data_IF_557934998379
#
_entry.id   IF_557934998379
#
_cell.length_a   1.000
_cell.length_b   1.000
_cell.length_c   1.000
_cell.angle_alpha   90.00
_cell.angle_beta   90.00
_cell.angle_gamma   90.00
#
_symmetry.space_group_name_H-M   'P 1'
#
loop_
_entity.id
_entity.type
_entity.pdbx_description
1 polymer ?
#
# COMPACT_ATOMS: atom_id res chain seq x y z
N UNK A 1 -9.74 -33.33 -13.48
CA UNK A 1 -9.27 -32.66 -14.64
C UNK A 1 -10.25 -32.81 -15.14
N UNK A 2 -11.06 -31.49 -15.47
CA UNK A 2 -12.40 -31.34 -16.25
C UNK A 2 -11.36 -30.85 -17.85
N UNK A 3 -11.57 -31.75 -18.57
CA UNK A 3 -11.23 -31.68 -20.62
C UNK A 3 -11.83 -30.21 -20.41
N UNK A 4 -10.61 -29.22 -21.36
CA UNK A 4 -11.07 -27.85 -21.85
C UNK A 4 -12.38 -28.37 -22.66
N UNK A 5 -13.06 -27.60 -22.18
CA UNK A 5 -14.36 -27.73 -23.55
C UNK A 5 -13.79 -26.67 -24.44
N UNK A 6 -13.60 -26.03 -25.63
CA UNK A 6 -13.36 -25.19 -26.31
C UNK A 6 -14.83 -24.86 -27.43
N UNK A 7 -15.63 -24.01 -26.78
CA UNK A 7 -16.95 -24.01 -27.79
C UNK A 7 -16.77 -22.35 -28.52
N UNK A 8 -17.21 -23.09 -29.98
CA UNK A 8 -17.34 -21.60 -30.90
C UNK A 8 -18.72 -21.16 -31.29
N UNK A 9 -18.69 -20.03 -31.70
CA UNK A 9 -20.15 -19.52 -32.25
C UNK A 9 -20.71 -18.95 -30.81
N UNK A 10 -20.40 -18.90 -29.95
CA UNK A 10 -21.43 -18.95 -28.89
C UNK A 10 -21.27 -17.09 -28.38
N UNK A 11 -20.55 -16.56 -29.59
CA UNK A 11 -20.48 -14.88 -29.31
C UNK A 11 -21.41 -14.19 -29.62
N UNK A 12 -22.15 -13.17 -29.04
CA UNK A 12 -23.65 -12.65 -29.70
C UNK A 12 -23.28 -11.34 -30.04
N UNK A 13 -22.53 -10.40 -28.56
CA UNK A 13 -21.86 -8.84 -28.83
C UNK A 13 -20.74 -8.94 -27.90
N UNK A 14 -20.33 -8.01 -28.31
CA UNK A 14 -18.91 -6.99 -27.36
C UNK A 14 -19.21 -6.07 -27.73
N UNK A 15 -19.49 -5.61 -25.98
CA UNK A 15 -19.66 -4.08 -25.59
C UNK A 15 -18.94 -3.55 -24.29
N UNK A 16 -18.01 -2.85 -25.04
CA UNK A 16 -16.85 -2.47 -23.68
C UNK A 16 -16.04 -3.56 -22.96
N UNK A 17 -15.97 -4.14 -21.93
CA UNK A 17 -15.10 -5.00 -21.44
C UNK A 17 -16.28 -6.02 -21.21
N UNK A 18 -17.44 -6.11 -21.96
CA UNK A 18 -18.33 -7.54 -21.70
C UNK A 18 -18.65 -8.32 -23.47
N UNK A 19 -18.66 -8.98 -23.30
CA UNK A 19 -18.53 -10.32 -23.91
C UNK A 19 -19.73 -11.19 -23.74
N UNK A 20 -20.88 -10.71 -23.92
CA UNK A 20 -22.66 -11.27 -24.24
C UNK A 20 -22.44 -13.11 -25.47
N UNK A 21 -22.21 -13.66 -24.52
CA UNK A 21 -22.76 -15.19 -24.79
C UNK A 21 -23.72 -16.04 -24.78
N UNK A 22 -24.09 -16.58 -26.13
CA UNK A 22 -25.41 -17.83 -25.39
C UNK A 22 -24.66 -18.87 -24.34
N UNK A 23 -25.73 -19.05 -23.32
CA UNK A 23 -25.48 -20.32 -22.17
C UNK A 23 -25.75 -21.40 -23.03
N UNK A 24 -24.17 -22.16 -23.64
CA UNK A 24 -24.36 -23.64 -24.16
C UNK A 24 -23.50 -24.27 -23.41
N UNK A 25 -22.88 -23.95 -22.24
CA UNK A 25 -21.67 -24.25 -21.37
C UNK A 25 -21.97 -24.32 -20.13
N UNK A 26 -21.74 -25.19 -19.11
CA UNK A 26 -22.51 -25.23 -18.03
C UNK A 26 -21.25 -24.67 -16.96
N UNK A 27 -21.43 -23.36 -16.36
CA UNK A 27 -20.44 -22.60 -15.96
C UNK A 27 -20.90 -21.98 -14.54
N UNK A 28 -20.29 -21.99 -13.21
CA UNK A 28 -21.02 -21.06 -12.44
C UNK A 28 -20.27 -19.43 -12.71
N UNK A 29 -20.84 -18.83 -11.64
CA UNK A 29 -20.68 -17.15 -11.67
C UNK A 29 -19.33 -17.17 -10.90
N UNK A 30 -18.41 -16.41 -11.42
CA UNK A 30 -16.93 -16.26 -11.06
C UNK A 30 -16.10 -16.86 -11.38
N UNK A 31 -16.67 -18.07 -12.42
CA UNK A 31 -15.64 -18.72 -13.20
C UNK A 31 -14.83 -18.54 -14.42
N UNK A 32 -13.76 -19.10 -14.22
CA UNK A 32 -12.63 -18.23 -15.22
C UNK A 32 -12.97 -18.83 -16.64
N UNK A 33 -12.91 -17.92 -17.63
CA UNK A 33 -13.01 -18.41 -18.85
C UNK A 33 -11.38 -18.17 -20.38
N UNK A 34 -11.24 -19.09 -20.59
CA UNK A 34 -9.90 -18.26 -21.95
C UNK A 34 -10.60 -17.82 -23.26
N UNK A 35 -10.71 -16.43 -23.68
CA UNK A 35 -11.54 -16.14 -24.76
C UNK A 35 -9.80 -16.23 -25.97
N UNK A 36 -10.18 -16.71 -27.01
CA UNK A 36 -9.44 -16.58 -28.48
C UNK A 36 -10.18 -16.14 -29.39
N UNK A 37 -9.34 -14.54 -30.02
CA UNK A 37 -9.96 -14.04 -30.63
C UNK A 37 -9.58 -14.61 -32.06
N UNK A 38 -9.92 -13.85 -33.24
CA UNK A 38 -9.72 -14.20 -34.35
C UNK A 38 -8.50 -13.84 -34.73
N UNK A 39 -7.84 -12.80 -33.72
CA UNK A 39 -6.39 -12.26 -34.12
C UNK A 39 -5.34 -13.74 -33.00
N UNK A 40 -6.04 -14.71 -32.74
CA UNK A 40 -5.21 -15.55 -32.18
C UNK A 40 -4.72 -15.54 -30.86
N UNK A 41 -5.05 -14.13 -30.06
CA UNK A 41 -4.74 -14.23 -28.81
C UNK A 41 -5.42 -14.54 -27.63
N UNK A 42 -5.50 -15.45 -26.60
CA UNK A 42 -5.85 -15.90 -25.40
C UNK A 42 -6.21 -14.55 -24.59
N UNK A 43 -6.97 -14.44 -24.28
CA UNK A 43 -7.37 -13.59 -23.08
C UNK A 43 -8.24 -14.33 -21.92
N UNK A 44 -8.11 -14.03 -20.79
CA UNK A 44 -8.39 -14.49 -19.42
C UNK A 44 -10.34 -13.41 -19.58
N UNK A 45 -11.01 -14.16 -19.37
CA UNK A 45 -12.39 -13.47 -18.79
C UNK A 45 -12.87 -14.44 -17.98
N UNK A 46 -13.97 -13.50 -17.29
CA UNK A 46 -14.49 -14.45 -15.60
C UNK A 46 -16.19 -14.15 -16.23
N UNK A 47 -16.82 -14.94 -15.54
CA UNK A 47 -18.32 -14.96 -15.75
C UNK A 47 -18.67 -14.15 -15.04
N UNK A 48 -19.75 -13.22 -15.55
CA UNK A 48 -19.86 -11.43 -14.32
C UNK A 48 -21.72 -12.42 -13.92
N UNK A 49 -22.39 -12.53 -15.10
CA UNK A 49 -23.95 -13.06 -15.16
C UNK A 49 -24.07 -14.46 -15.61
N UNK A 50 -24.81 -15.04 -15.42
CA UNK A 50 -25.96 -16.31 -16.04
C UNK A 50 -27.47 -15.23 -16.15
N UNK A 51 -27.65 -15.75 -17.22
CA UNK A 51 -29.37 -15.81 -17.33
C UNK A 51 -29.76 -16.82 -18.27
N UNK A 52 -30.76 -17.24 -18.01
CA UNK A 52 -31.61 -18.36 -18.70
C UNK A 52 -30.68 -19.39 -19.76
N UNK A 53 -30.72 -18.24 -20.87
CA UNK A 53 -29.89 -18.36 -22.20
C UNK A 53 -28.93 -17.38 -22.55
N UNK A 54 -28.19 -16.62 -21.95
CA UNK A 54 -27.31 -16.25 -22.14
C UNK A 54 -26.57 -15.93 -20.97
N UNK A 55 -25.02 -15.60 -20.87
CA UNK A 55 -24.05 -15.45 -20.07
C UNK A 55 -23.41 -14.03 -20.38
N UNK A 56 -23.17 -13.30 -19.55
CA UNK A 56 -21.89 -12.01 -19.56
C UNK A 56 -20.59 -12.66 -19.01
N UNK A 57 -19.96 -12.44 -19.89
CA UNK A 57 -18.44 -12.75 -19.74
C UNK A 57 -17.52 -11.44 -19.51
N UNK A 58 -17.10 -10.72 -18.29
CA UNK A 58 -16.27 -9.53 -18.30
C UNK A 58 -14.93 -10.00 -19.12
N UNK A 59 -14.35 -9.25 -19.99
CA UNK A 59 -13.28 -9.61 -20.20
C UNK A 59 -12.27 -8.73 -19.49
N UNK A 60 -11.26 -9.70 -19.16
CA UNK A 60 -10.11 -8.79 -18.03
C UNK A 60 -9.23 -8.12 -18.89
N UNK A 61 -9.26 -8.48 -20.14
CA UNK A 61 -8.00 -7.58 -21.18
C UNK A 61 -9.14 -6.76 -22.38
N UNK A 62 -7.77 -6.06 -23.17
CA UNK A 62 -8.45 -5.42 -24.25
C UNK A 62 -9.62 -6.50 -25.02
N UNK A 63 -10.67 -6.11 -25.06
CA UNK A 63 -11.40 -6.73 -26.23
C UNK A 63 -11.34 -6.31 -28.05
N UNK A 64 -10.65 -4.97 -28.14
CA UNK A 64 -9.63 -4.85 -29.38
C UNK A 64 -9.42 -6.02 -29.97
N UNK A 65 -10.01 -6.26 -31.52
CA UNK A 65 -10.10 -7.11 -31.74
C UNK A 65 -11.06 -8.60 -32.11
N UNK A 66 -11.37 -8.91 -30.73
CA UNK A 66 -12.40 -9.70 -30.66
C UNK A 66 -13.86 -9.29 -31.65
N UNK A 67 -13.79 -10.32 -32.37
CA UNK A 67 -15.04 -10.63 -33.29
C UNK A 67 -16.37 -11.86 -33.30
N UNK A 68 -17.19 -11.45 -33.20
CA UNK A 68 -18.52 -12.01 -32.74
C UNK A 68 -18.42 -13.75 -33.20
N UNK A 69 -18.20 -13.71 -34.73
CA UNK A 69 -18.07 -14.62 -35.88
C UNK A 69 -16.69 -15.94 -35.35
N UNK A 70 -15.95 -15.58 -34.91
CA UNK A 70 -14.38 -16.30 -34.70
C UNK A 70 -13.92 -16.34 -33.43
N UNK A 71 -14.33 -15.72 -32.21
CA UNK A 71 -14.44 -15.61 -30.85
C UNK A 71 -14.53 -17.38 -30.25
N UNK A 72 -13.59 -17.85 -30.02
CA UNK A 72 -13.79 -19.25 -29.19
C UNK A 72 -13.54 -19.07 -27.82
N UNK A 73 -14.15 -19.98 -26.91
CA UNK A 73 -14.73 -19.70 -25.59
C UNK A 73 -13.55 -21.46 -24.88
N UNK A 74 -12.94 -21.45 -24.21
CA UNK A 74 -12.21 -21.91 -23.42
C UNK A 74 -12.92 -22.43 -22.16
N UNK A 75 -13.51 -23.68 -21.45
CA UNK A 75 -13.77 -23.21 -19.37
C UNK A 75 -13.04 -23.90 -19.23
N UNK A 76 -12.24 -22.93 -18.05
CA UNK A 76 -11.36 -23.23 -16.93
C UNK A 76 -11.67 -24.37 -16.15
N UNK A 77 -12.93 -24.03 -15.67
CA UNK A 77 -13.73 -25.14 -14.85
C UNK A 77 -13.40 -24.89 -13.23
N UNK A 78 -12.87 -23.58 -12.86
CA UNK A 78 -12.71 -23.71 -11.83
C UNK A 78 -12.29 -21.73 -11.64
N UNK A 79 -12.38 -21.04 -10.44
CA UNK A 79 -12.23 -19.26 -10.86
C UNK A 79 -10.60 -18.91 -10.90
N UNK A 80 -10.52 -17.49 -10.97
CA UNK A 80 -9.47 -17.41 -11.10
C UNK A 80 -8.43 -17.69 -10.48
N UNK A 81 -7.21 -18.24 -11.02
CA UNK A 81 -6.29 -18.68 -9.71
C UNK A 81 -4.89 -18.35 -10.20
N UNK A 82 -4.25 -17.83 -9.37
CA UNK A 82 -2.70 -17.75 -9.21
C UNK A 82 -2.01 -18.95 -8.96
N UNK A 83 -0.60 -19.45 -10.04
CA UNK A 83 0.13 -20.62 -9.75
C UNK A 83 1.18 -20.27 -9.22
N UNK A 84 1.46 -20.67 -7.91
CA UNK A 84 2.39 -20.19 -6.84
C UNK A 84 3.78 -21.48 -6.93
N UNK A 85 4.68 -21.01 -6.32
CA UNK A 85 6.31 -21.84 -6.11
C UNK A 85 7.07 -20.65 -5.03
N UNK A 86 8.28 -21.68 -4.80
CA UNK A 86 9.15 -20.85 -4.29
C UNK A 86 10.25 -19.67 -4.68
N UNK A 87 10.27 -19.47 -6.34
CA UNK A 87 10.80 -18.91 -6.57
C UNK A 87 10.42 -17.26 -7.02
N UNK A 88 9.53 -17.05 -6.30
CA UNK A 88 8.82 -15.80 -6.45
C UNK A 88 9.57 -14.38 -6.17
N UNK A 89 10.26 -14.72 -5.76
CA UNK A 89 11.00 -13.83 -5.24
C UNK A 89 12.27 -12.82 -6.50
N UNK A 90 12.19 -11.85 -6.74
CA UNK A 90 13.05 -11.30 -7.94
C UNK A 90 12.12 -11.26 -9.31
N UNK A 91 11.17 -11.42 -9.50
CA UNK A 91 10.31 -11.66 -10.31
C UNK A 91 9.48 -10.25 -10.63
N UNK A 92 8.90 -10.21 -11.46
CA UNK A 92 8.57 -8.78 -12.00
C UNK A 92 7.43 -9.80 -12.40
N UNK A 93 5.77 -9.00 -12.72
CA UNK A 93 4.74 -9.83 -13.40
C UNK A 93 3.81 -8.76 -13.49
N UNK A 94 2.86 -9.40 -14.75
CA UNK A 94 1.95 -8.28 -15.82
C UNK A 94 0.93 -7.99 -13.95
N UNK A 95 -0.60 -7.16 -14.79
CA UNK A 95 -1.45 -6.77 -13.74
C UNK A 95 -2.77 -8.58 -13.92
N UNK A 96 -2.05 -9.68 -14.36
CA UNK A 96 -2.57 -10.77 -14.31
C UNK A 96 -1.57 -12.16 -14.13
N UNK A 97 -0.84 -11.44 -13.28
CA UNK A 97 -0.17 -12.59 -12.74
C UNK A 97 1.09 -13.41 -14.14
N UNK A 98 1.42 -12.92 -15.39
CA UNK A 98 2.46 -13.36 -16.41
C UNK A 98 3.80 -12.45 -16.02
N UNK A 99 4.65 -13.64 -16.52
CA UNK A 99 5.85 -12.93 -16.07
C UNK A 99 6.17 -11.96 -17.03
N UNK A 100 6.83 -10.53 -16.67
CA UNK A 100 7.30 -9.20 -17.70
C UNK A 100 8.57 -9.23 -17.68
N UNK A 101 9.78 -9.86 -16.88
CA UNK A 101 10.73 -10.14 -16.81
C UNK A 101 11.49 -10.93 -17.87
N UNK A 102 10.95 -11.27 -18.66
CA UNK A 102 11.53 -12.45 -20.23
C UNK A 102 11.98 -13.95 -19.13
N UNK A 103 11.78 -14.10 -18.02
CA UNK A 103 12.09 -15.51 -17.12
C UNK A 103 10.57 -16.43 -17.75
N UNK A 104 10.49 -17.58 -17.59
CA UNK A 104 9.40 -18.20 -17.96
C UNK A 104 8.24 -18.38 -16.21
N UNK A 105 7.07 -18.78 -17.10
CA UNK A 105 6.23 -18.92 -15.68
C UNK A 105 6.75 -19.68 -14.62
N UNK A 106 6.61 -18.91 -13.12
CA UNK A 106 7.22 -20.24 -11.99
C UNK A 106 6.47 -21.40 -11.80
N UNK A 107 6.80 -22.40 -11.56
CA UNK A 107 6.56 -23.36 -11.50
C UNK A 107 5.91 -23.85 -10.27
N UNK A 108 4.07 -23.89 -10.84
CA UNK A 108 3.01 -23.99 -9.81
C UNK A 108 3.29 -25.15 -8.36
N UNK A 109 3.73 -25.06 -7.51
CA UNK A 109 3.51 -26.14 -6.35
C UNK A 109 1.93 -26.02 -5.45
N UNK A 110 1.55 -25.02 -5.89
CA UNK A 110 -0.03 -24.75 -5.52
C UNK A 110 -0.50 -23.31 -6.03
N UNK A 111 -1.38 -23.90 -6.42
CA UNK A 111 -2.60 -22.69 -7.20
C UNK A 111 -3.82 -22.27 -5.69
N UNK A 112 -3.58 -20.70 -6.18
CA UNK A 112 -4.70 -20.34 -4.92
C UNK A 112 -5.63 -19.48 -5.59
N UNK A 113 -6.61 -19.50 -5.34
CA UNK A 113 -7.85 -18.40 -5.90
C UNK A 113 -7.28 -16.73 -5.43
N UNK A 114 -7.58 -15.87 -6.65
CA UNK A 114 -6.87 -14.77 -6.23
C UNK A 114 -7.35 -13.60 -5.21
N UNK A 115 -9.35 -14.39 -5.45
CA UNK A 115 -10.47 -13.19 -4.29
C UNK A 115 -9.85 -13.55 -3.12
N UNK A 116 -8.70 -14.07 -2.60
CA UNK A 116 -7.91 -14.82 -1.26
C UNK A 116 -9.50 -15.09 -0.57
N UNK A 117 -8.92 -14.87 0.75
CA UNK A 117 -10.44 -15.67 1.88
C UNK A 117 -9.95 -14.38 3.05
N UNK A 118 -10.80 -13.42 3.83
CA UNK A 118 -10.90 -13.27 4.81
C UNK A 118 -10.27 -13.88 5.55
N UNK A 119 -9.40 -13.14 6.44
CA UNK A 119 -8.95 -13.90 7.53
C UNK A 119 -9.86 -14.34 8.84
N UNK A 120 -9.85 -15.49 9.12
CA UNK A 120 -10.78 -15.41 10.42
C UNK A 120 -10.48 -14.52 11.67
N UNK A 121 -11.53 -13.95 12.61
CA UNK A 121 -11.07 -13.24 13.36
C UNK A 121 -10.68 -14.07 14.25
N UNK A 122 -11.10 -15.55 14.90
CA UNK A 122 -10.46 -15.66 15.85
C UNK A 122 -9.08 -16.73 15.65
N UNK A 123 -8.47 -17.00 14.21
CA UNK A 123 -7.17 -16.96 14.05
C UNK A 123 -6.12 -16.32 13.89
N UNK A 124 -6.54 -14.57 14.14
CA UNK A 124 -5.85 -13.12 14.04
C UNK A 124 -5.44 -13.42 15.40
N UNK A 125 -3.96 -13.23 15.27
CA UNK A 125 -2.94 -12.59 16.64
C UNK A 125 -2.85 -10.93 16.37
N UNK A 126 -3.01 -10.31 17.67
CA UNK A 126 -2.24 -8.98 17.91
C UNK A 126 -1.77 -8.81 16.87
N UNK A 127 -1.46 -7.76 15.89
CA UNK A 127 0.03 -6.94 15.09
C UNK A 127 0.97 -6.51 16.27
N UNK A 128 2.25 -7.38 16.03
CA UNK A 128 3.24 -6.91 17.50
C UNK A 128 4.46 -6.83 16.51
N UNK A 129 5.76 -6.11 16.85
CA UNK A 129 6.60 -6.07 16.74
C UNK A 129 6.67 -4.81 15.35
N UNK A 130 8.36 -4.50 15.56
CA UNK A 130 8.23 -3.64 14.58
C UNK A 130 9.06 -3.39 13.27
N UNK A 131 8.67 -2.77 12.26
CA UNK A 131 9.18 -2.52 10.77
C UNK A 131 10.03 -1.39 10.93
N UNK A 132 11.42 -1.67 10.78
CA UNK A 132 12.05 -0.15 9.84
C UNK A 132 11.97 0.00 8.82
N UNK A 133 11.39 1.11 8.30
CA UNK A 133 10.91 1.78 6.79
C UNK A 133 12.16 2.24 6.63
N UNK A 134 13.10 2.90 7.29
CA UNK A 134 14.37 4.05 7.15
C UNK A 134 13.78 5.66 7.00
N UNK A 135 12.71 5.78 7.61
CA UNK A 135 11.98 7.20 7.08
C UNK A 135 11.98 7.62 8.44
N UNK A 136 12.60 8.69 9.20
CA UNK A 136 12.51 9.02 10.55
C UNK A 136 11.28 9.37 10.50
N UNK A 137 10.46 10.42 10.28
CA UNK A 137 9.25 10.71 10.46
C UNK A 137 8.15 9.31 10.49
N UNK A 138 8.12 8.12 9.67
CA UNK A 138 7.34 6.85 10.25
C UNK A 138 8.18 6.01 11.14
N UNK A 139 9.20 6.17 11.24
CA UNK A 139 9.90 5.17 12.34
C UNK A 139 9.75 5.68 13.61
N UNK A 140 10.23 7.19 14.05
CA UNK A 140 10.13 7.63 15.33
C UNK A 140 8.45 7.76 15.56
N UNK A 141 7.93 8.40 14.65
CA UNK A 141 6.65 9.23 15.23
C UNK A 141 5.66 8.26 14.93
N UNK A 142 5.45 7.64 13.61
CA UNK A 142 4.28 7.37 13.01
C UNK A 142 4.19 5.56 13.28
N UNK A 143 5.34 4.67 14.05
CA UNK A 143 5.74 3.35 13.59
C UNK A 143 5.10 2.64 12.77
N UNK A 144 5.61 1.93 11.51
CA UNK A 144 4.70 0.85 10.93
C UNK A 144 5.07 -0.56 11.87
N UNK A 145 4.10 -1.62 12.18
CA UNK A 145 3.63 -2.49 12.64
C UNK A 145 3.90 -3.81 12.09
N UNK A 146 4.31 -5.48 12.17
CA UNK A 146 4.54 -6.28 11.92
C UNK A 146 2.42 -6.84 11.57
N UNK A 147 2.22 -7.01 10.37
CA UNK A 147 0.35 -7.32 10.44
C UNK A 147 -0.50 -5.93 10.25
N UNK A 148 0.37 -4.88 10.62
CA UNK A 148 -0.90 -3.74 10.46
C UNK A 148 -1.21 -3.19 8.99
N UNK A 149 -2.12 -2.23 8.76
CA UNK A 149 -2.62 -1.79 7.38
C UNK A 149 -2.27 -0.27 7.49
N UNK A 150 -1.64 0.57 7.24
CA UNK A 150 -0.96 2.02 7.66
C UNK A 150 -1.36 2.51 5.90
N UNK A 151 -2.02 2.90 5.68
CA UNK A 151 -2.15 3.75 4.41
C UNK A 151 -1.71 4.81 4.28
N UNK A 152 -0.55 5.40 3.35
CA UNK A 152 -0.07 6.63 3.21
C UNK A 152 -1.34 7.75 2.10
N UNK A 153 -2.07 8.17 2.55
CA UNK A 153 -2.33 9.61 1.73
C UNK A 153 -1.77 10.78 1.24
N UNK A 154 -1.51 10.95 0.20
CA UNK A 154 -1.24 12.45 -0.58
C UNK A 154 -1.83 12.89 -1.62
N UNK A 155 -1.38 13.97 -1.97
CA UNK A 155 -2.05 14.61 -2.43
C UNK A 155 -1.30 14.55 -4.36
N UNK A 156 -2.51 15.17 -5.08
CA UNK A 156 -1.76 15.18 -6.41
C UNK A 156 -0.32 16.09 -6.67
N UNK A 157 0.56 15.21 -7.56
CA UNK A 157 2.04 16.12 -7.55
C UNK A 157 2.69 16.15 -6.46
N UNK A 158 2.82 15.34 -5.04
CA UNK A 158 3.52 14.98 -3.85
C UNK A 158 4.25 13.64 -4.49
N UNK A 159 5.51 13.48 -3.91
CA UNK A 159 6.98 12.62 -4.50
C UNK A 159 6.27 11.38 -3.58
N UNK A 160 4.72 10.58 -3.27
CA UNK A 160 4.50 9.55 -2.68
C UNK A 160 5.13 8.46 -3.40
N UNK A 161 5.29 8.18 -4.89
CA UNK A 161 5.85 7.30 -5.71
C UNK A 161 7.40 6.81 -4.92
N UNK A 162 7.85 8.23 -5.09
CA UNK A 162 9.69 7.94 -4.63
C UNK A 162 9.65 7.82 -3.17
N UNK A 163 8.96 8.24 -2.74
CA UNK A 163 8.62 7.50 -1.04
C UNK A 163 8.12 6.07 -0.65
N UNK A 164 7.27 5.64 -1.77
CA UNK A 164 6.95 4.42 -1.62
C UNK A 164 8.11 3.47 -2.19
N UNK A 165 8.75 3.59 -3.33
CA UNK A 165 10.12 3.16 -3.83
C UNK A 165 11.46 3.10 -2.47
N UNK A 166 11.50 4.15 -2.08
CA UNK A 166 12.31 4.24 -0.96
C UNK A 166 11.78 3.57 0.56
N UNK A 167 10.81 3.26 0.82
CA UNK A 167 10.77 2.76 1.65
C UNK A 167 10.61 0.80 1.01
N UNK A 168 10.18 0.43 -0.27
CA UNK A 168 10.49 -0.86 -0.96
C UNK A 168 12.30 -1.43 -0.73
N UNK A 169 12.73 -0.37 -0.95
CA UNK A 169 14.29 -0.20 -1.08
C UNK A 169 14.99 -0.57 0.45
N UNK A 170 14.52 -0.15 1.63
CA UNK A 170 15.12 -0.02 2.76
C UNK A 170 14.44 -0.87 3.96
N UNK A 171 13.24 -1.09 3.98
CA UNK A 171 12.30 -1.54 4.77
C UNK A 171 12.94 -3.13 5.11
N UNK A 172 13.21 -2.92 6.48
CA UNK A 172 13.57 -4.07 7.39
C UNK A 172 13.23 -4.58 8.41
N UNK A 173 13.27 -5.72 9.09
CA UNK A 173 13.40 -6.28 10.05
C UNK A 173 14.74 -6.04 11.44
N UNK A 174 13.89 -5.63 12.65
CA UNK A 174 15.01 -5.59 13.34
C UNK A 174 15.00 -7.03 14.28
N UNK A 175 16.37 -7.39 14.34
CA UNK A 175 16.60 -8.38 15.30
C UNK A 175 16.86 -10.01 14.52
N UNK A 176 15.60 -9.88 13.28
CA UNK A 176 15.43 -11.33 12.53
C UNK A 176 16.21 -11.03 11.27
N UNK A 177 16.41 -12.47 10.81
CA UNK A 177 17.26 -12.87 9.91
C UNK A 177 16.44 -11.96 8.28
N UNK A 178 17.36 -11.34 7.43
CA UNK A 178 16.91 -10.56 6.50
C UNK A 178 16.18 -11.55 5.47
N UNK A 179 16.68 -12.97 5.21
CA UNK A 179 15.95 -13.51 4.71
C UNK A 179 14.44 -13.96 4.62
N UNK A 180 14.13 -13.84 5.99
CA UNK A 180 12.59 -14.11 6.32
C UNK A 180 11.55 -12.77 6.04
N UNK A 181 12.35 -11.87 5.82
CA UNK A 181 11.53 -10.63 4.89
C UNK A 181 11.21 -10.56 3.44
N UNK A 182 10.37 -9.96 3.39
CA UNK A 182 10.39 -10.03 1.58
C UNK A 182 9.63 -8.71 1.40
N UNK A 183 9.39 -8.16 0.31
CA UNK A 183 8.36 -7.22 -0.28
C UNK A 183 7.69 -7.54 -1.52
N UNK A 184 6.39 -7.33 -1.72
CA UNK A 184 4.90 -7.31 -2.80
C UNK A 184 5.00 -5.54 -3.23
N UNK A 185 5.33 -5.28 -4.47
CA UNK A 185 5.27 -4.10 -4.44
C UNK A 185 4.31 -3.68 -5.90
N UNK A 186 3.38 -3.45 -5.86
CA UNK A 186 2.14 -3.05 -7.08
C UNK A 186 2.00 -1.91 -7.39
N UNK A 187 2.50 -1.77 -8.44
CA UNK A 187 1.66 -0.18 -9.39
C UNK A 187 0.71 -0.33 -9.77
N UNK A 188 -0.30 0.24 -9.37
CA UNK A 188 -1.78 0.19 -9.98
C UNK A 188 -2.22 1.38 -10.94
N UNK A 189 -2.29 0.98 -12.27
CA UNK A 189 -3.11 1.88 -13.15
C UNK A 189 -1.53 3.23 -13.36
N UNK A 190 -0.43 2.85 -13.21
CA UNK A 190 1.18 3.74 -13.05
C UNK A 190 1.40 4.11 -14.76
N UNK A 191 1.49 5.09 -15.02
CA UNK A 191 2.53 5.48 -16.58
C UNK A 191 3.81 4.70 -16.71
N UNK A 192 4.26 4.68 -18.18
CA UNK A 192 5.00 3.93 -18.24
C UNK A 192 6.60 3.96 -17.83
N UNK A 193 6.73 5.23 -17.65
CA UNK A 193 7.83 5.79 -17.32
C UNK A 193 7.90 5.69 -15.24
N UNK A 194 6.74 5.71 -14.84
CA UNK A 194 6.85 5.73 -13.12
C UNK A 194 7.06 3.90 -13.26
N UNK A 195 6.48 2.98 -13.86
CA UNK A 195 6.99 1.89 -13.73
C UNK A 195 8.20 1.33 -13.97
N UNK A 196 9.07 2.03 -15.51
CA UNK A 196 9.81 1.55 -15.70
C UNK A 196 11.22 2.17 -14.49
N UNK A 197 10.72 3.59 -13.98
CA UNK A 197 11.45 3.82 -13.27
C UNK A 197 10.98 3.24 -11.59
N UNK A 198 10.06 2.52 -11.40
CA UNK A 198 9.91 1.09 -9.87
C UNK A 198 11.12 0.37 -10.23
N UNK A 199 10.94 -0.41 -11.62
CA UNK A 199 11.83 -1.66 -11.67
C UNK A 199 13.37 -0.78 -11.91
N UNK A 200 13.82 -0.08 -12.23
CA UNK A 200 15.12 0.34 -12.34
C UNK A 200 16.01 0.82 -11.04
N UNK A 201 14.77 1.42 -10.00
CA UNK A 201 15.35 1.09 -8.56
C UNK A 201 15.46 0.52 -7.95
N UNK A 202 14.33 -0.69 -8.10
CA UNK A 202 15.15 -2.11 -7.00
C UNK A 202 15.89 -2.67 -7.71
N UNK A 203 16.11 -2.76 -8.84
CA UNK A 203 16.99 -3.09 -9.45
C UNK A 203 18.69 -2.57 -9.42
N UNK A 204 18.81 -1.11 -8.76
CA UNK A 204 19.90 -0.37 -8.97
C UNK A 204 20.07 -0.45 -7.42
N UNK A 205 19.40 -0.70 -6.67
CA UNK A 205 19.64 -1.22 -5.10
C UNK A 205 19.87 -1.79 -4.74
N UNK A 206 19.60 -3.45 -5.57
CA UNK A 206 19.39 -4.90 -5.01
C UNK A 206 18.41 -4.86 -4.55
N UNK A 207 17.21 -4.46 -4.28
CA UNK A 207 15.85 -4.89 -3.48
C UNK A 207 15.66 -5.48 -4.22
N UNK A 208 15.40 -5.92 -5.68
CA UNK A 208 14.40 -6.90 -6.21
C UNK A 208 14.50 -8.14 -5.98
N UNK A 209 16.47 -8.49 -5.38
CA UNK A 209 16.11 -9.84 -5.16
C UNK A 209 15.22 -10.31 -3.12
N UNK A 210 14.57 -9.23 -2.72
CA UNK A 210 13.80 -9.75 -2.06
C UNK A 210 12.03 -9.18 -2.52
N UNK A 211 12.28 -8.82 -3.33
CA UNK A 211 10.67 -8.02 -4.00
C UNK A 211 10.25 -9.09 -5.04
N UNK A 212 8.94 -8.38 -4.97
CA UNK A 212 7.81 -9.69 -5.89
C UNK A 212 7.63 -8.39 -6.58
N UNK A 213 7.41 -8.28 -7.75
CA UNK A 213 6.47 -6.64 -8.61
C UNK A 213 5.41 -7.13 -9.65
N UNK A 214 4.26 -6.41 -9.20
CA UNK A 214 3.05 -7.01 -10.27
C UNK A 214 2.85 -5.04 -10.63
N UNK A 215 2.76 -4.67 -12.31
CA UNK A 215 2.69 -3.93 -12.59
C UNK A 215 1.59 -3.50 -13.28
N UNK A 216 0.51 -3.09 -13.34
CA UNK A 216 -0.70 -2.53 -14.33
C UNK A 216 -0.36 -1.16 -14.51
N UNK A 217 -0.28 -1.47 -16.06
CA UNK A 217 0.05 -0.13 -16.70
C UNK A 217 -0.91 1.01 -17.20
N UNK A 218 -1.21 2.46 -17.17
CA UNK A 218 -2.21 3.35 -17.58
C UNK A 218 -3.09 3.24 -18.42
N UNK A 219 -2.36 2.00 -19.75
CA UNK A 219 -3.39 2.12 -20.91
C UNK A 219 -3.73 0.80 -20.59
N UNK A 220 -3.90 0.12 -19.60
CA UNK A 220 -4.44 -1.51 -19.37
C UNK A 220 -5.61 -0.99 -19.00
N UNK A 221 -6.72 -2.21 -19.28
CA UNK A 221 -8.17 -1.78 -18.91
C UNK A 221 -8.43 -1.94 -17.55
N UNK A 222 -9.46 -1.20 -16.95
CA UNK A 222 -9.91 -0.80 -15.79
C UNK A 222 -10.31 -2.74 -14.85
N UNK A 223 -10.38 -3.57 -15.78
CA UNK A 223 -10.88 -4.81 -15.09
C UNK A 223 -9.62 -5.89 -14.96
N UNK A 224 -8.45 -4.94 -15.38
CA UNK A 224 -6.95 -5.94 -15.33
C UNK A 224 -6.38 -5.24 -14.07
N UNK A 225 -7.05 -3.72 -13.99
CA UNK A 225 -6.61 -2.94 -12.76
C UNK A 225 -6.78 -3.43 -11.37
N UNK A 226 -8.69 -3.66 -11.73
CA UNK A 226 -8.76 -4.53 -10.52
C UNK A 226 -8.36 -5.48 -10.00
N UNK A 227 -7.25 -6.63 -11.01
CA UNK A 227 -7.32 -7.36 -10.53
C UNK A 227 -5.53 -7.55 -9.90
N UNK A 228 -5.25 -6.59 -10.09
CA UNK A 228 -3.48 -6.77 -10.08
C UNK A 228 -3.50 -6.43 -8.84
N UNK A 229 -4.33 -5.78 -7.37
CA UNK A 229 -3.85 -6.05 -5.98
C UNK A 229 -4.32 -7.24 -5.54
N UNK A 230 -5.33 -7.98 -6.09
CA UNK A 230 -5.78 -9.93 -5.78
C UNK A 230 -4.93 -10.52 -6.01
N UNK A 231 -3.91 -10.61 -7.40
CA UNK A 231 -2.86 -11.16 -7.47
C UNK A 231 -1.81 -11.35 -6.98
N UNK A 232 -1.59 -9.85 -6.82
CA UNK A 232 -0.11 -9.34 -5.71
C UNK A 232 -0.48 -9.70 -4.00
N UNK A 233 -1.82 -9.66 -3.25
CA UNK A 233 -2.06 -10.46 -2.02
C UNK A 233 -2.11 -11.67 -2.00
N UNK A 234 -2.45 -12.63 -3.43
CA UNK A 234 -2.18 -13.98 -3.09
C UNK A 234 -1.00 -14.38 -3.67
N UNK A 235 0.17 -13.78 -3.80
CA UNK A 235 1.23 -13.81 -3.85
C UNK A 235 2.27 -13.71 -2.53
N UNK A 236 1.37 -12.57 -1.88
CA UNK A 236 2.18 -12.18 -0.63
C UNK A 236 1.18 -13.09 0.53
N UNK A 237 -0.02 -13.64 0.35
CA UNK A 237 -0.15 -14.26 1.08
C UNK A 237 0.73 -15.72 0.94
N UNK A 238 0.90 -16.19 0.19
CA UNK A 238 1.66 -17.71 -0.22
C UNK A 238 2.96 -17.28 0.73
N UNK A 239 3.79 -16.15 0.50
CA UNK A 239 4.96 -16.09 0.98
C UNK A 239 4.72 -15.80 2.60
N UNK A 240 4.16 -15.38 3.01
CA UNK A 240 3.72 -15.00 4.50
C UNK A 240 3.14 -15.99 5.33
N UNK A 241 2.06 -17.37 4.55
CA UNK A 241 1.69 -18.47 4.98
C UNK A 241 1.71 -19.59 4.92
N UNK A 242 2.77 -20.28 3.42
CA UNK A 242 3.20 -21.07 3.60
C UNK A 242 4.81 -21.01 3.53
N UNK A 243 5.26 -20.00 3.13
CA UNK A 243 6.59 -19.83 3.30
C UNK A 243 7.08 -19.02 4.78
N UNK A 244 6.72 -18.91 5.77
CA UNK A 244 6.61 -18.15 7.05
C UNK A 244 7.20 -16.61 6.84
N UNK A 245 7.24 -15.93 6.12
CA UNK A 245 8.26 -14.93 5.71
C UNK A 245 7.13 -13.63 6.19
N UNK A 246 8.02 -12.58 6.39
CA UNK A 246 6.92 -11.14 6.69
C UNK A 246 6.92 -10.30 5.70
N UNK A 247 6.03 -10.08 4.83
CA UNK A 247 5.77 -9.72 3.95
C UNK A 247 4.95 -8.20 4.12
N UNK A 248 6.05 -7.16 3.35
CA UNK A 248 5.49 -5.86 3.48
C UNK A 248 4.67 -5.42 1.40
N UNK A 249 3.41 -5.79 1.61
CA UNK A 249 2.54 -5.27 0.57
C UNK A 249 2.21 -3.68 0.39
N UNK A 250 3.32 -3.08 -0.50
CA UNK A 250 3.10 -1.88 -1.09
C UNK A 250 2.06 -1.46 -2.48
N UNK A 251 1.25 -1.12 -2.18
CA UNK A 251 0.27 -1.22 -3.44
C UNK A 251 -0.15 0.90 -3.47
N UNK A 252 0.47 1.56 -4.89
CA UNK A 252 0.38 2.37 -5.41
C UNK A 252 -0.01 2.81 -7.23
N UNK A 253 -1.11 3.16 -7.12
CA UNK A 253 -2.22 4.22 -6.39
C UNK A 253 -3.66 2.89 -5.73
N UNK A 254 -4.12 3.46 -4.95
CA UNK A 254 -4.81 2.95 -4.33
C UNK A 254 -6.32 3.41 -4.93
N UNK A 255 -5.84 4.76 -5.47
CA UNK A 255 -7.25 5.66 -5.94
C UNK A 255 -7.38 5.82 -7.37
N UNK A 256 -6.31 5.03 -8.33
CA UNK A 256 -6.58 4.51 -9.46
C UNK A 256 -7.82 3.21 -9.62
N UNK A 257 -7.28 2.19 -8.48
CA UNK A 257 -8.05 0.97 -8.46
C UNK A 257 -9.33 1.61 -7.72
N UNK A 258 -9.83 2.29 -7.15
CA UNK A 258 -11.51 3.18 -6.96
C UNK A 258 -11.78 3.44 -8.26
N UNK A 259 -11.07 4.31 -8.83
CA UNK A 259 -11.85 4.83 -9.95
C UNK A 259 -12.11 3.73 -10.90
N UNK A 260 -10.73 2.65 -11.50
CA UNK A 260 -11.76 1.75 -12.27
C UNK A 260 -12.99 0.76 -11.88
N UNK A 261 -12.94 0.75 -10.55
CA UNK A 261 -14.18 -0.05 -9.97
C UNK A 261 -15.24 0.74 -9.82
N UNK A 262 -14.68 2.30 -10.12
CA UNK A 262 -16.56 3.19 -10.39
C UNK A 262 -16.43 2.75 -11.56
N UNK A 263 -15.59 2.75 -12.81
CA UNK A 263 -16.14 2.50 -13.90
C UNK A 263 -16.45 1.64 -14.73
N UNK A 264 -15.87 -0.09 -13.90
CA UNK A 264 -16.55 -1.41 -14.16
C UNK A 264 -18.21 -0.73 -13.50
N UNK A 265 -18.29 -0.45 -12.24
CA UNK A 265 -19.57 -0.37 -12.16
C UNK A 265 -20.77 0.36 -12.72
N UNK A 266 -20.54 1.22 -13.13
CA UNK A 266 -21.03 2.31 -14.24
C UNK A 266 -21.23 1.55 -15.91
N UNK A 267 -19.83 0.61 -16.25
CA UNK A 267 -20.48 -0.38 -17.30
C UNK A 267 -21.03 -1.26 -17.21
N UNK A 268 -21.50 -2.12 -15.84
CA UNK A 268 -22.46 -3.03 -15.49
C UNK A 268 -24.10 -2.24 -15.61
N UNK A 269 -23.96 -0.65 -15.38
CA UNK A 269 -25.39 -0.38 -15.17
C UNK A 269 -25.26 -0.32 -13.77
N UNK A 270 -24.57 -0.32 -12.96
CA UNK A 270 -25.12 -0.21 -11.12
C UNK A 270 -25.29 1.21 -11.08
N UNK A 271 -26.36 1.26 -9.71
CA UNK A 271 -26.62 2.16 -8.97
C UNK A 271 -25.68 3.41 -8.33
N UNK A 272 -25.36 4.01 -8.88
CA UNK A 272 -23.87 5.10 -8.25
C UNK A 272 -24.42 5.49 -6.76
N UNK A 273 -23.47 5.26 -5.99
CA UNK A 273 -23.85 6.13 -4.84
C UNK A 273 -22.91 7.30 -4.53
N UNK A 274 -22.46 7.84 -3.37
CA UNK A 274 -21.60 9.04 -3.37
C UNK A 274 -20.21 8.86 -4.00
N UNK A 275 -20.54 10.39 -4.86
CA UNK A 275 -19.65 10.74 -5.96
C UNK A 275 -19.45 9.79 -7.08
N UNK A 276 -20.29 8.69 -7.57
CA UNK A 276 -20.53 7.99 -8.18
C UNK A 276 -19.70 6.55 -8.41
N UNK A 277 -19.07 6.57 -7.21
CA UNK A 277 -18.84 5.15 -6.71
C UNK A 277 -19.98 3.92 -6.42
N UNK A 278 -19.49 2.68 -7.02
CA UNK A 278 -20.70 1.63 -6.51
C UNK A 278 -20.94 1.83 -4.42
N UNK A 279 -22.16 0.91 -4.62
CA UNK A 279 -22.40 1.28 -2.79
C UNK A 279 -21.35 -0.11 -2.28
N UNK A 280 -20.71 -0.95 -2.67
CA UNK A 280 -20.27 -1.84 -2.15
C UNK A 280 -18.48 -1.84 -2.01
N UNK A 281 -17.99 -0.46 -2.49
CA UNK A 281 -16.95 0.26 -2.38
C UNK A 281 -16.23 -0.44 -1.04
N UNK A 282 -17.04 -0.29 -0.09
CA UNK A 282 -16.27 -0.30 0.99
C UNK A 282 -16.22 -1.60 1.71
N UNK A 283 -17.18 -2.39 1.20
CA UNK A 283 -16.99 -4.47 1.07
C UNK A 283 -15.90 -4.70 0.52
N UNK A 284 -15.53 -4.16 -1.02
CA UNK A 284 -14.52 -4.26 -2.07
C UNK A 284 -12.88 -3.93 -1.20
N UNK A 285 -13.00 -2.91 -0.75
CA UNK A 285 -11.63 -2.24 -0.25
C UNK A 285 -11.62 -3.31 1.10
N UNK A 286 -12.07 -3.41 1.88
CA UNK A 286 -12.03 -4.19 3.08
C UNK A 286 -12.22 -5.78 2.59
N UNK A 287 -12.25 -6.10 1.52
CA UNK A 287 -11.66 -7.73 0.92
C UNK A 287 -10.22 -7.60 0.44
N UNK A 288 -9.81 -6.36 0.36
CA UNK A 288 -8.52 -6.47 -0.03
C UNK A 288 -7.74 -6.19 1.27
N UNK A 289 -7.60 -5.33 1.62
CA UNK A 289 -7.57 -4.54 3.17
C UNK A 289 -7.22 -5.50 3.97
N UNK A 290 -8.38 -6.05 4.54
CA UNK A 290 -8.16 -7.29 5.54
C UNK A 290 -7.56 -8.46 5.11
N UNK A 291 -7.00 -8.77 4.18
CA UNK A 291 -6.55 -9.69 4.13
C UNK A 291 -4.50 -10.18 4.79
N UNK A 292 -4.50 -8.26 5.38
CA UNK A 292 -3.12 -8.04 6.20
C UNK A 292 -3.27 -8.73 7.81
N UNK A 293 -2.53 -9.33 8.45
CA UNK A 293 -2.66 -9.48 9.36
C UNK A 293 -1.46 -10.54 10.01
N UNK A 294 -1.25 -11.19 10.98
CA UNK A 294 -0.54 -11.94 11.89
C UNK A 294 -1.65 -12.96 12.44
N UNK A 295 -0.96 -15.02 12.27
CA UNK A 295 -2.08 -15.39 12.20
C UNK A 295 -1.24 -16.54 13.17
N UNK A 296 -2.16 -16.97 14.34
CA UNK A 296 -1.83 -18.01 15.54
C UNK A 296 -0.97 -19.06 15.29
N UNK A 297 -1.22 -19.76 14.00
CA UNK A 297 -0.32 -21.03 13.24
C UNK A 297 0.56 -20.74 12.34
N UNK A 298 0.90 -19.47 11.95
CA UNK A 298 2.07 -18.72 11.23
C UNK A 298 3.03 -18.09 11.94
N UNK A 299 4.23 -18.25 11.51
CA UNK A 299 5.06 -17.08 11.65
C UNK A 299 5.69 -16.14 10.81
N UNK A 300 5.05 -16.32 9.83
CA UNK A 300 4.91 -15.13 9.04
C UNK A 300 3.79 -13.90 9.30
N UNK A 301 4.22 -13.09 8.50
CA UNK A 301 3.04 -12.19 8.72
C UNK A 301 2.63 -10.95 7.35
N UNK A 302 1.51 -10.53 7.24
CA UNK A 302 1.41 -9.53 6.06
C UNK A 302 0.79 -8.32 6.27
N UNK A 303 1.67 -7.45 5.69
CA UNK A 303 1.68 -5.92 6.59
C UNK A 303 1.53 -5.08 4.90
N UNK A 304 0.26 -4.06 5.03
CA UNK A 304 0.36 -3.38 3.97
C UNK A 304 0.25 -1.70 4.22
N UNK A 305 0.84 -1.15 3.13
CA UNK A 305 1.07 0.41 3.45
C UNK A 305 0.49 0.74 1.86
N UNK A 306 -0.95 0.83 1.66
CA UNK A 306 -1.84 1.55 0.48
C UNK A 306 -1.44 2.85 0.35
N UNK A 307 -1.20 3.23 -0.53
CA UNK A 307 -0.89 4.55 -0.65
C UNK A 307 -2.17 5.38 -2.29
N UNK A 308 -2.56 6.31 -1.57
CA UNK A 308 -3.91 7.12 -2.01
C UNK A 308 -3.48 8.54 -2.23
N UNK A 309 -3.92 8.80 -3.51
CA UNK A 309 -4.26 10.13 -4.27
C UNK A 309 -4.96 10.90 -3.87
N UNK A 310 -5.41 11.47 -2.65
CA UNK A 310 -6.57 12.57 -2.91
C UNK A 310 -7.13 13.65 -3.79
N UNK A 311 -8.14 12.89 -4.31
CA UNK A 311 -8.47 13.66 -5.33
C UNK A 311 -9.42 14.85 -5.04
N UNK A 312 -8.46 15.99 -5.27
CA UNK A 312 -8.92 17.64 -5.01
C UNK A 312 -8.35 17.57 -3.69
N UNK A 313 -7.47 17.11 -3.31
CA UNK A 313 -6.60 16.79 -1.57
C UNK A 313 -7.71 17.23 -0.67
N UNK A 314 -9.15 16.40 -0.80
CA UNK A 314 -10.13 16.10 -0.02
C UNK A 314 -9.95 14.70 0.78
N UNK A 315 -9.91 15.35 1.86
CA UNK A 315 -9.13 13.93 2.98
C UNK A 315 -11.07 13.58 3.48
N UNK A 316 -12.15 14.23 3.08
CA UNK A 316 -13.51 13.43 3.44
C UNK A 316 -13.95 13.19 1.83
N UNK A 317 -12.67 12.45 1.04
CA UNK A 317 -13.46 12.02 -0.10
C UNK A 317 -13.62 10.59 -0.12
N UNK A 318 -14.50 9.77 -0.33
CA UNK A 318 -14.92 8.85 -0.43
C UNK A 318 -13.76 7.70 -0.20
N UNK A 319 -12.66 7.63 -1.20
CA UNK A 319 -12.19 6.86 -1.04
C UNK A 319 -10.75 7.08 0.39
N UNK A 320 -10.45 8.04 0.65
CA UNK A 320 -9.62 8.04 2.07
C UNK A 320 -10.47 7.72 3.10
N UNK A 321 -11.92 8.62 3.32
CA UNK A 321 -12.84 8.00 4.15
C UNK A 321 -13.06 6.66 4.51
N UNK A 322 -13.42 6.16 3.40
CA UNK A 322 -13.64 4.35 3.50
C UNK A 322 -12.27 3.59 3.99
N UNK A 323 -11.42 4.39 3.35
CA UNK A 323 -10.19 3.96 3.73
C UNK A 323 -9.42 3.67 5.13
N UNK A 324 -10.02 4.94 6.16
CA UNK A 324 -9.74 4.62 7.21
C UNK A 324 -10.39 4.43 8.21
N UNK A 325 -11.74 3.82 7.80
CA UNK A 325 -12.19 3.15 8.73
C UNK A 325 -12.09 1.97 8.46
N UNK A 326 -11.55 1.46 7.46
CA UNK A 326 -10.44 -0.74 7.38
C UNK A 326 -9.48 -0.31 8.07
N UNK A 327 -8.68 0.47 7.70
CA UNK A 327 -7.21 0.53 8.47
C UNK A 327 -6.78 1.32 9.94
N UNK A 328 -5.65 0.98 10.31
CA UNK A 328 -5.27 1.18 11.77
C UNK A 328 -4.41 2.53 11.55
N UNK A 329 -5.06 3.08 11.00
CA UNK A 329 -3.90 4.91 11.17
C UNK A 329 -4.11 5.61 9.82
N UNK A 330 -2.92 5.89 9.40
CA UNK A 330 -2.45 6.69 8.06
C UNK A 330 -1.31 8.38 8.45
N UNK A 331 -0.42 7.91 6.94
CA UNK A 331 0.49 8.84 6.89
C UNK A 331 0.13 9.49 6.11
N UNK A 332 0.32 11.50 6.48
CA UNK A 332 -0.14 12.04 5.64
C UNK A 332 1.12 12.82 5.12
N UNK A 333 1.06 13.07 3.66
CA UNK A 333 1.94 14.31 2.64
C UNK A 333 1.47 15.78 2.74
N UNK A 334 1.73 16.61 2.72
CA UNK A 334 1.73 18.02 2.95
C UNK A 334 2.34 18.68 2.04
N UNK A 335 1.84 19.59 1.13
CA UNK A 335 2.59 19.82 0.26
C UNK A 335 3.24 21.49 0.41
N UNK A 336 3.02 22.09 1.34
CA UNK A 336 3.77 22.76 2.29
C UNK A 336 4.70 22.63 2.70
N UNK A 337 5.17 21.55 3.13
CA UNK A 337 6.36 21.14 3.01
C UNK A 337 7.13 20.67 2.16
N UNK A 338 6.48 19.65 1.24
CA UNK A 338 6.84 19.76 -0.51
C UNK A 338 7.65 21.18 -0.83
N UNK A 339 6.84 22.20 -0.47
CA UNK A 339 7.42 23.45 -1.67
C UNK A 339 8.90 24.30 -0.26
N UNK A 340 8.88 23.85 0.45
CA UNK A 340 9.92 23.97 1.25
C UNK A 340 11.32 23.22 1.09
N UNK A 341 10.59 22.00 0.11
CA UNK A 341 11.90 21.20 -0.66
C UNK A 341 12.39 19.79 0.75
N UNK A 342 11.20 19.97 1.80
CA UNK A 342 11.25 18.96 2.99
C UNK A 342 10.96 17.38 2.22
N UNK A 343 12.22 16.78 2.22
CA UNK A 343 11.85 15.03 1.87
C UNK A 343 12.17 13.85 2.91
N UNK A 344 11.41 13.18 3.00
CA UNK A 344 9.75 13.20 2.72
C UNK A 344 8.91 13.97 3.34
N UNK A 345 7.94 14.86 2.44
CA UNK A 345 7.13 15.81 3.30
C UNK A 345 5.97 15.60 3.90
N UNK A 346 6.16 14.50 4.81
CA UNK A 346 5.69 13.83 5.97
C UNK A 346 4.81 15.25 7.26
N UNK A 347 3.68 15.43 7.17
CA UNK A 347 2.78 15.74 8.11
C UNK A 347 2.61 15.27 9.37
N UNK A 348 3.75 15.07 10.52
CA UNK A 348 3.04 13.95 12.02
C UNK A 348 1.86 14.08 12.62
N UNK A 349 1.31 15.73 12.58
CA UNK A 349 0.13 16.04 13.12
C UNK A 349 -1.09 15.10 12.55
N UNK A 350 -1.19 15.06 11.32
CA UNK A 350 -2.33 14.44 11.03
C UNK A 350 -2.18 12.88 11.08
N UNK A 351 -0.90 12.70 11.12
CA UNK A 351 -0.59 11.66 10.81
C UNK A 351 -0.82 10.41 12.21
N UNK A 352 -0.96 9.33 12.05
CA UNK A 352 -1.02 8.74 13.53
C UNK A 352 -1.04 6.99 13.05
N UNK A 353 -0.51 6.27 13.76
CA UNK A 353 -0.21 5.08 13.80
C UNK A 353 -1.39 4.14 14.98
N UNK A 354 -1.99 3.66 14.47
CA UNK A 354 -3.04 3.05 15.91
C UNK A 354 -2.23 2.37 16.66
N UNK A 355 -1.13 1.37 16.44
CA UNK A 355 -0.62 -0.11 17.00
C UNK A 355 0.68 0.36 17.23
N UNK A 356 1.09 1.73 17.35
CA UNK A 356 2.51 2.09 17.34
C UNK A 356 2.74 1.43 18.03
N UNK A 357 1.87 1.39 19.67
CA UNK A 357 2.39 0.63 21.19
C UNK A 357 2.71 -0.65 20.90
N UNK A 358 1.70 -1.68 20.27
CA UNK A 358 2.75 -2.18 20.13
C UNK A 358 4.17 -3.06 19.43
N UNK A 359 4.40 -2.11 19.06
CA UNK A 359 5.69 -2.42 18.47
C UNK A 359 6.79 -1.10 18.75
N UNK A 360 6.58 -0.69 20.15
CA UNK A 360 7.35 0.43 20.18
C UNK A 360 7.85 0.17 21.94
N UNK A 361 9.74 0.59 21.93
CA UNK A 361 9.64 0.50 23.66
C UNK A 361 9.94 -1.04 24.24
N UNK A 362 10.16 -0.94 25.12
CA UNK A 362 11.16 -2.03 25.96
C UNK A 362 10.97 -3.34 25.28
N UNK A 363 11.52 -3.84 24.34
CA UNK A 363 11.40 -5.05 24.10
C UNK A 363 11.20 -5.13 22.15
N UNK A 364 10.58 -4.25 21.83
CA UNK A 364 10.81 -4.03 20.40
C UNK A 364 11.39 -2.71 19.58
N UNK A 365 11.46 -1.49 20.88
CA UNK A 365 12.41 -0.60 20.31
C UNK A 365 13.37 -0.37 21.12
N UNK A 366 13.68 1.27 21.35
CA UNK A 366 14.35 1.52 22.64
C UNK A 366 13.67 1.69 23.92
N UNK A 367 13.18 1.70 24.82
CA UNK A 367 12.60 1.47 26.19
C UNK A 367 12.10 3.34 26.18
N UNK A 368 12.86 4.55 25.81
CA UNK A 368 12.71 5.63 25.63
C UNK A 368 11.49 6.21 24.57
N UNK A 369 11.86 5.43 23.45
CA UNK A 369 11.23 5.88 22.12
C UNK A 369 10.04 6.27 22.22
N UNK A 370 9.15 5.79 23.08
CA UNK A 370 7.27 6.00 23.36
C UNK A 370 7.67 7.33 24.02
N UNK A 371 8.37 7.56 24.68
CA UNK A 371 8.41 9.12 25.59
C UNK A 371 8.87 9.87 24.73
N UNK A 372 10.61 9.94 23.69
CA UNK A 372 10.63 10.58 22.71
C UNK A 372 9.65 11.30 21.61
N UNK A 373 8.92 10.18 20.97
CA UNK A 373 7.70 10.63 19.98
C UNK A 373 7.02 11.40 20.45
N UNK A 374 5.95 11.20 22.12
CA UNK A 374 4.90 11.67 22.79
C UNK A 374 5.75 13.12 22.85
N UNK A 375 6.73 13.76 22.96
CA UNK A 375 7.43 14.68 23.28
C UNK A 375 7.81 15.88 22.15
N UNK A 376 8.49 15.18 20.96
CA UNK A 376 8.22 15.97 19.88
C UNK A 376 7.16 15.76 19.00
N UNK A 377 6.14 15.18 19.30
CA UNK A 377 4.64 15.55 18.80
C UNK A 377 4.37 16.81 19.94
N UNK A 378 4.17 16.48 20.82
CA UNK A 378 3.74 18.15 21.56
C UNK A 378 4.44 18.79 21.39
N UNK A 379 5.88 18.77 21.05
CA UNK A 379 6.71 20.35 20.88
C UNK A 379 6.58 20.74 19.61
N UNK A 380 6.45 19.98 18.50
CA UNK A 380 5.48 20.23 17.10
C UNK A 380 4.74 21.03 16.97
N UNK A 381 3.55 20.65 17.78
CA UNK A 381 1.71 20.97 17.72
C UNK A 381 2.23 22.29 18.22
N UNK A 382 2.81 22.51 19.45
CA UNK A 382 3.49 24.00 20.10
C UNK A 382 3.93 24.80 19.34
N UNK A 383 5.19 24.26 18.04
CA UNK A 383 5.77 25.26 17.34
C UNK A 383 4.47 25.63 16.17
N UNK A 384 4.18 24.57 15.65
CA UNK A 384 2.79 25.40 14.74
C UNK A 384 1.85 26.15 15.05
N UNK A 385 1.39 25.59 16.61
CA UNK A 385 0.39 26.76 17.17
C UNK A 385 1.17 28.47 17.41
N UNK A 386 2.56 28.66 17.80
CA UNK A 386 3.27 30.38 17.72
C UNK A 386 3.58 30.09 16.32
N UNK A 387 3.75 29.27 15.43
CA UNK A 387 3.66 29.99 13.63
C UNK A 387 2.57 30.89 13.50
N UNK A 388 1.76 30.01 13.66
CA UNK A 388 0.23 30.98 13.51
C UNK A 388 0.13 31.83 14.29
N UNK A 389 0.56 32.18 15.62
CA UNK A 389 0.78 33.22 16.48
C UNK A 389 1.07 34.30 15.84
N UNK A 390 2.86 33.68 15.26
CA UNK A 390 3.70 35.06 14.82
C UNK A 390 3.25 35.60 13.01
N UNK A 391 2.65 34.72 12.36
CA UNK A 391 1.66 35.35 11.56
C UNK A 391 0.57 36.78 11.63
N UNK A 392 0.16 36.68 12.91
CA UNK A 392 -0.93 37.70 13.27
C UNK A 392 -0.06 39.37 13.84
N UNK A 393 0.90 38.82 14.97
CA UNK A 393 1.11 39.59 15.74
C UNK A 393 2.93 39.72 15.73
N UNK A 394 3.38 39.05 14.52
CA UNK A 394 4.66 39.78 14.38
C UNK A 394 5.59 38.72 15.23
N UNK A 395 6.90 38.36 14.78
CA UNK A 395 8.00 38.00 15.86
C UNK A 395 8.61 38.47 16.69
N UNK A 396 8.20 39.89 16.74
CA UNK A 396 8.65 40.60 18.08
C UNK A 396 7.56 40.51 19.11
N UNK A 397 6.41 40.47 18.77
CA UNK A 397 5.16 40.47 19.59
C UNK A 397 5.38 38.69 20.27
N UNK A 398 6.64 37.88 20.20
CA UNK A 398 6.27 36.86 21.11
C UNK A 398 7.42 36.64 22.04
N UNK A 399 7.23 35.93 23.13
CA UNK A 399 8.05 35.71 24.33
C UNK A 399 9.29 34.93 23.46
N UNK A 400 10.23 34.83 24.59
CA UNK A 400 11.47 33.90 24.68
C UNK A 400 11.20 32.37 24.26
N UNK A 401 10.22 31.94 25.31
CA UNK A 401 10.11 30.42 24.92
C UNK A 401 8.93 30.30 23.50
N UNK A 402 8.20 31.18 23.05
CA UNK A 402 7.67 31.07 21.80
C UNK A 402 8.43 30.64 20.56
N UNK A 403 9.90 32.38 20.76
CA UNK A 403 10.68 32.19 19.71
C UNK A 403 11.30 30.92 19.87
N UNK A 404 11.86 29.93 21.18
CA UNK A 404 12.47 28.54 20.88
C UNK A 404 11.70 27.66 20.32
N UNK A 405 10.20 27.90 20.47
CA UNK A 405 9.51 26.97 19.58
C UNK A 405 9.10 27.21 18.60
N UNK A 406 9.48 28.44 17.71
CA UNK A 406 9.95 28.49 16.06
C UNK A 406 10.81 28.07 16.16
N UNK A 407 12.06 28.21 16.37
CA UNK A 407 13.37 27.81 16.30
C UNK A 407 13.54 26.21 16.12
N UNK A 408 12.91 25.06 17.19
CA UNK A 408 12.61 24.15 17.36
C UNK A 408 11.79 23.48 16.29
N UNK A 409 10.64 24.22 15.91
CA UNK A 409 9.57 23.71 14.74
C UNK A 409 10.49 23.82 13.19
N UNK A 410 11.48 24.81 13.27
CA UNK A 410 11.81 24.84 12.06
C UNK A 410 12.73 23.42 11.53
N UNK A 411 13.80 23.26 12.81
CA UNK A 411 14.71 22.08 13.04
C UNK A 411 14.21 21.04 13.20
N UNK A 412 12.68 20.74 13.52
CA UNK A 412 12.45 19.48 13.58
C UNK A 412 12.14 19.27 12.47
N UNK A 413 11.65 19.89 11.04
CA UNK A 413 10.97 20.05 9.94
C UNK A 413 12.36 19.58 9.13
N UNK A 414 13.39 20.58 9.38
CA UNK A 414 14.98 20.59 8.92
C UNK A 414 16.10 19.34 8.74
N UNK A 415 15.78 18.99 10.34
CA UNK A 415 16.57 18.06 11.04
C UNK A 415 16.35 16.73 11.27
N UNK A 416 15.03 16.01 11.40
CA UNK A 416 14.02 15.37 11.80
C UNK A 416 13.32 14.70 10.94
N UNK A 417 12.56 15.82 9.95
CA UNK A 417 11.84 14.97 9.15
C UNK A 417 12.35 14.96 7.41
N UNK A 418 12.60 16.24 7.20
CA UNK A 418 13.97 15.91 5.91
C UNK A 418 14.83 15.39 6.04
N UNK A 419 14.85 13.84 4.49
CA UNK A 419 16.13 13.20 4.76
C UNK A 419 16.64 12.98 3.67
N UNK A 420 17.73 12.99 3.08
CA UNK A 420 18.17 12.47 1.66
C UNK A 420 18.39 11.29 1.54
N UNK A 421 18.84 10.57 2.59
CA UNK A 421 19.31 8.95 2.76
C UNK A 421 18.63 8.48 4.23
N UNK A 422 18.63 7.08 3.93
CA UNK A 422 18.09 6.52 4.76
C UNK A 422 18.46 6.51 6.35
N UNK A 423 17.65 6.70 7.22
CA UNK A 423 18.11 6.33 8.72
C UNK A 423 17.83 5.31 9.37
N UNK A 424 18.48 5.02 10.61
CA UNK A 424 18.80 3.71 11.45
C UNK A 424 17.27 4.75 12.74
N UNK A 425 16.65 3.71 13.28
CA UNK A 425 16.04 4.17 14.27
C UNK A 425 16.91 5.10 15.36
N UNK A 426 17.63 4.48 15.36
CA UNK A 426 19.04 4.86 16.35
C UNK A 426 19.30 6.27 16.09
N UNK A 427 19.67 6.68 14.85
CA UNK A 427 20.28 8.32 14.00
C UNK A 427 18.76 9.27 14.37
N UNK A 428 17.75 7.99 14.29
CA UNK A 428 16.25 8.83 14.25
C UNK A 428 16.16 9.38 15.54
N UNK A 429 16.23 8.49 16.66
CA UNK A 429 15.79 8.96 17.82
C UNK A 429 17.42 10.22 18.49
N UNK A 430 18.53 9.79 18.11
CA UNK A 430 19.42 10.93 18.25
C UNK A 430 18.94 12.16 17.79
N UNK A 431 18.53 12.29 16.85
CA UNK A 431 18.24 13.43 16.03
C UNK A 431 16.86 14.37 16.93
N UNK A 432 16.03 13.48 17.24
CA UNK A 432 14.83 13.80 18.27
C UNK A 432 15.42 14.15 19.51
N UNK A 433 16.03 13.71 20.19
CA UNK A 433 16.70 14.26 21.25
C UNK A 433 17.35 15.35 21.44
N UNK A 434 18.45 15.90 20.20
CA UNK A 434 18.96 16.87 19.54
C UNK A 434 17.91 18.05 19.98
N UNK A 435 17.22 17.63 18.38
CA UNK A 435 16.08 18.82 18.68
C UNK A 435 15.33 18.84 19.71
N UNK A 436 15.20 18.19 21.02
CA UNK A 436 14.39 18.26 21.65
C UNK A 436 15.45 19.37 22.90
N UNK A 437 16.25 19.62 22.93
CA UNK A 437 17.83 20.09 23.28
C UNK A 437 17.53 21.59 23.51
N UNK A 438 16.95 22.21 22.13
CA UNK A 438 16.46 23.52 21.70
C UNK A 438 15.46 24.23 23.08
N UNK A 439 14.55 23.70 23.67
CA UNK A 439 13.05 23.69 24.57
C UNK A 439 14.10 23.82 26.05
N UNK A 440 13.66 24.83 26.73
CA UNK A 440 13.47 24.59 28.26
C UNK A 440 12.97 23.15 28.70
N UNK A 441 13.86 22.94 30.10
CA UNK A 441 13.15 21.56 30.76
C UNK A 441 11.88 22.17 31.34
N UNK A 442 11.25 22.88 31.17
CA UNK A 442 10.10 23.36 31.80
C UNK A 442 9.47 22.77 30.59
N UNK A 443 9.56 22.90 29.48
CA UNK A 443 8.58 22.41 28.40
C UNK A 443 8.65 21.17 28.24
N UNK A 444 10.01 20.63 28.68
CA UNK A 444 9.47 18.97 28.40
C UNK A 444 8.45 18.10 29.27
N UNK A 445 7.48 18.66 29.44
CA UNK A 445 6.56 17.72 30.21
C UNK A 445 6.12 16.23 30.14
N UNK A 446 6.54 15.63 29.17
CA UNK A 446 6.53 14.48 28.91
C UNK A 446 7.79 13.38 28.75
N UNK A 447 8.45 13.82 29.53
CA UNK A 447 9.96 13.53 29.77
C UNK A 447 10.05 13.16 31.49
N UNK A 448 10.74 12.06 31.83
CA UNK A 448 11.15 11.74 32.96
C UNK A 448 12.62 13.04 33.43
N UNK A 449 12.70 13.21 34.27
CA UNK A 449 14.16 14.24 34.88
C UNK A 449 15.45 13.16 34.81
N UNK A 450 14.99 11.43 34.42
CA UNK A 450 16.41 10.84 34.46
C UNK A 450 17.02 11.09 32.76
N UNK A 451 15.96 10.89 31.66
CA UNK A 451 15.65 10.95 30.36
C UNK A 451 16.44 12.73 30.07
N UNK A 452 15.40 13.72 31.12
CA UNK A 452 15.95 15.34 30.37
C UNK A 452 17.54 15.21 30.51
N UNK A 453 17.71 14.19 32.05
CA UNK A 453 19.49 14.45 32.48
C UNK A 453 20.27 13.47 31.47
N UNK A 454 20.19 12.75 31.40
CA UNK A 454 20.76 11.69 30.38
C UNK A 454 20.53 12.29 28.76
N UNK A 455 19.69 12.39 28.36
CA UNK A 455 19.23 12.83 26.37
C UNK A 455 19.91 14.02 26.24
N UNK A 456 19.66 15.31 27.10
CA UNK A 456 18.91 16.63 26.51
C UNK A 456 20.01 17.22 27.43
N UNK A 457 20.37 17.47 28.61
CA UNK A 457 21.37 18.17 29.65
C UNK A 457 23.20 17.41 29.03
N UNK A 458 22.67 15.94 29.29
CA UNK A 458 24.21 15.38 28.97
C UNK A 458 25.12 15.60 27.96
N UNK A 459 24.83 16.67 27.04
CA UNK A 459 24.68 17.08 25.31
C UNK A 459 25.37 18.06 25.20
N UNK A 460 25.03 18.82 26.46
CA UNK A 460 25.33 20.44 26.08
C UNK A 460 26.95 20.80 26.55
N UNK A 461 27.32 20.01 27.11
CA UNK A 461 28.84 19.91 27.44
C UNK A 461 30.07 19.45 26.37
N UNK A 462 29.61 19.18 25.23
CA UNK A 462 30.96 18.81 24.20
C UNK A 462 30.47 19.79 23.12
#
# INVERSE_FOLDING_TARGET
MRTELTATGLAQRVEGPLLFLRRAVDVGVNEALKIIGGDGRTRLGRVATLEEDRMIVEVLESTAGLGVADTKIAVVGEPISMGLGPNLLGRIFDSVGRPLDGHPPVPAMRRLRIDGMSINPARRDLPRDFIETGVTAIDLMNSLVRGQKLPLFSAAGLPHDRLATAIAERARLRGDSEDRFAIVFVGIGVPHDTAESFRSAMETSGALGHTVMFLNLADESSAQRLLTPRFALTAAEYLAFVEDRHVLVIMTDMTNYCEALREVSASHGEIPGRKGFPGYMYSDLASIFERAGCLHDHAGTLTQLPVLTLPGDDIGHPIPDLTGYITEGQIVLDRDLNRRDVFPPINVLPSLSRLMDYGTGKGFTDADHPALSNQLFAAYANARRVRVLASVMGREGLSDTDRQYLEFGDRFEQDVVNQAAPRTLEESMALGWQTLALLPDAELTRLSNEQIGRYVRGRSRD
#
